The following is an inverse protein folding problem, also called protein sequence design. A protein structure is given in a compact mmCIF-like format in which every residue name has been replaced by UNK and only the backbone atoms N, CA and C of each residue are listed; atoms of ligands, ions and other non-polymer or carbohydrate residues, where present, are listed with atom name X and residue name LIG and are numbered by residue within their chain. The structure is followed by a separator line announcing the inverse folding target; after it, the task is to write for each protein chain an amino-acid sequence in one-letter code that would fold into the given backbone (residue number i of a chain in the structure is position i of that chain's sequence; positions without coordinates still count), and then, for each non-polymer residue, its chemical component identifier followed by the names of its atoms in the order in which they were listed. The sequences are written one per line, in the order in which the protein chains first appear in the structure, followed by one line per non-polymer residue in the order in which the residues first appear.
data_IF_745081306153
#
_entry.id   IF_745081306153
#
_cell.length_a   1.000
_cell.length_b   1.000
_cell.length_c   1.000
_cell.angle_alpha   90.00
_cell.angle_beta   90.00
_cell.angle_gamma   90.00
#
_symmetry.space_group_name_H-M   'P 1'
#
loop_
_entity.id
_entity.type
_entity.pdbx_description
1 polymer ?
#
# COMPACT_ATOMS: atom_id res chain seq x y z
N UNK A 1 0.42 4.57 -0.71
CA UNK A 1 0.13 5.78 -1.13
C UNK A 1 -0.61 5.39 -2.57
N UNK A 2 -1.78 6.21 -2.77
CA UNK A 2 -2.07 6.25 -4.45
C UNK A 2 -2.67 7.63 -4.50
N UNK A 3 -3.30 7.77 -6.21
CA UNK A 3 -3.58 8.87 -6.38
C UNK A 3 -4.62 8.75 -7.71
N UNK A 4 -5.55 9.40 -7.70
CA UNK A 4 -6.75 9.32 -8.87
C UNK A 4 -5.78 9.86 -10.30
N UNK A 5 -6.72 8.92 -11.07
CA UNK A 5 -6.29 9.21 -12.45
C UNK A 5 -7.82 9.09 -13.12
N UNK A 6 -7.56 9.40 -14.65
CA UNK A 6 -9.15 8.94 -15.39
C UNK A 6 -8.25 7.71 -16.35
N UNK A 7 -9.42 7.03 -16.71
CA UNK A 7 -9.22 6.06 -17.84
C UNK A 7 -9.58 7.19 -19.14
N UNK A 8 -9.66 6.49 -20.26
CA UNK A 8 -9.84 7.10 -21.40
C UNK A 8 -11.35 7.03 -21.55
N UNK A 9 -12.32 6.51 -20.88
CA UNK A 9 -13.58 6.47 -20.91
C UNK A 9 -14.01 7.99 -20.20
N UNK A 10 -12.75 8.33 -19.07
CA UNK A 10 -13.35 9.41 -18.63
C UNK A 10 -13.33 8.98 -16.94
N UNK A 11 -13.76 7.55 -16.63
CA UNK A 11 -14.04 7.15 -15.46
C UNK A 11 -12.55 7.19 -14.68
N UNK A 12 -12.85 7.83 -13.43
CA UNK A 12 -12.42 7.62 -12.20
C UNK A 12 -11.33 6.81 -11.27
N UNK A 13 -10.36 6.46 -11.47
CA UNK A 13 -9.56 5.19 -10.83
C UNK A 13 -8.22 5.66 -9.97
N UNK A 14 -8.13 4.26 -9.06
CA UNK A 14 -7.21 4.66 -8.50
C UNK A 14 -5.71 4.35 -8.79
N UNK A 15 -4.90 4.64 -8.66
CA UNK A 15 -3.55 3.70 -9.21
C UNK A 15 -2.39 4.17 -7.42
N UNK A 16 -2.00 3.21 -7.34
CA UNK A 16 -1.18 3.04 -6.35
C UNK A 16 -0.19 2.73 -6.59
N UNK A 17 1.00 4.37 -5.94
CA UNK A 17 2.51 5.11 -6.80
C UNK A 17 2.88 3.99 -6.33
N UNK A 18 3.20 3.25 -4.85
CA UNK A 18 3.94 3.15 -3.93
C UNK A 18 3.14 1.97 -2.71
N UNK A 19 3.98 0.57 -2.46
CA UNK A 19 3.43 0.06 -0.96
C UNK A 19 4.85 -0.53 -0.89
N UNK A 20 5.26 -0.06 0.92
CA UNK A 20 6.55 -0.71 1.18
C UNK A 20 6.31 -1.80 2.11
N UNK A 21 6.67 -2.81 1.65
CA UNK A 21 6.46 -3.76 3.05
C UNK A 21 8.12 -3.74 3.91
N UNK A 22 6.75 -3.92 5.38
CA UNK A 22 8.22 -3.49 6.15
C UNK A 22 8.59 -4.64 6.91
N UNK A 23 9.69 -5.64 6.77
CA UNK A 23 9.64 -6.92 7.16
C UNK A 23 10.46 -6.61 8.66
N UNK A 24 9.86 -7.02 9.81
CA UNK A 24 10.70 -7.41 10.59
C UNK A 24 11.89 -8.14 10.87
N UNK A 25 13.13 -8.20 11.02
CA UNK A 25 14.19 -9.32 10.93
C UNK A 25 14.37 -9.89 12.20
N UNK A 26 15.41 -9.28 13.10
CA UNK A 26 15.62 -9.93 14.33
C UNK A 26 15.34 -8.78 15.66
N UNK A 27 14.25 -7.85 15.20
CA UNK A 27 13.94 -6.88 16.23
C UNK A 27 12.44 -6.69 15.80
N UNK A 28 11.76 -5.55 17.03
CA UNK A 28 10.36 -5.12 16.75
C UNK A 28 10.96 -4.26 15.78
N UNK A 29 9.74 -3.46 14.68
CA UNK A 29 10.42 -2.52 13.88
C UNK A 29 9.88 -1.19 14.45
N UNK A 30 10.73 -0.50 14.47
CA UNK A 30 11.40 0.71 14.85
C UNK A 30 10.30 1.90 14.23
N UNK A 31 8.93 2.27 14.66
CA UNK A 31 7.61 2.95 14.15
C UNK A 31 8.09 4.03 14.41
N UNK A 32 8.88 4.93 14.54
CA UNK A 32 9.63 6.07 14.95
C UNK A 32 10.05 6.33 13.76
N UNK A 33 10.78 5.23 13.07
CA UNK A 33 11.50 5.20 11.52
C UNK A 33 10.17 5.48 10.35
N UNK A 34 8.95 5.07 10.71
CA UNK A 34 7.76 5.51 9.84
C UNK A 34 7.58 6.61 9.51
N UNK A 35 7.55 7.36 11.04
CA UNK A 35 6.73 8.82 11.00
C UNK A 35 7.93 9.92 10.47
N UNK A 36 9.26 9.04 10.02
CA UNK A 36 10.59 10.68 9.85
C UNK A 36 10.37 9.76 8.31
N UNK A 37 10.50 8.42 8.02
CA UNK A 37 9.90 8.09 6.61
C UNK A 37 9.21 9.43 5.85
N UNK A 38 7.79 9.15 6.44
CA UNK A 38 6.86 10.19 5.65
C UNK A 38 7.30 11.38 6.04
N UNK A 39 7.38 12.30 6.81
CA UNK A 39 7.98 13.32 7.30
C UNK A 39 9.08 13.36 5.98
N UNK A 40 9.93 12.68 5.99
CA UNK A 40 10.91 13.13 4.68
C UNK A 40 10.98 13.24 3.37
N UNK A 41 9.96 12.33 2.67
CA UNK A 41 8.97 12.44 1.69
C UNK A 41 8.52 13.43 1.58
N UNK A 42 7.84 14.27 2.46
CA UNK A 42 6.95 15.42 2.66
C UNK A 42 7.84 16.61 2.15
N UNK A 43 9.18 17.06 2.98
CA UNK A 43 9.79 17.85 3.44
C UNK A 43 10.77 17.90 2.36
N UNK A 44 12.07 16.66 2.14
CA UNK A 44 12.60 16.70 1.22
C UNK A 44 12.46 16.21 -0.14
N UNK A 45 11.62 15.32 -0.33
CA UNK A 45 11.32 14.73 -1.09
C UNK A 45 9.71 15.36 -1.50
N UNK A 46 9.25 16.63 -1.66
CA UNK A 46 8.78 17.70 -1.85
C UNK A 46 6.49 16.57 -2.71
N UNK A 47 6.56 14.94 -1.91
CA UNK A 47 5.69 14.61 -2.34
C UNK A 47 4.42 15.62 -1.64
N UNK A 48 3.40 15.68 -2.21
CA UNK A 48 2.00 16.74 -1.90
C UNK A 48 1.09 15.21 -1.38
N UNK A 49 1.34 15.09 0.56
CA UNK A 49 0.04 14.63 0.36
C UNK A 49 -1.28 14.92 0.97
N UNK A 50 -2.23 14.66 0.53
CA UNK A 50 -3.79 15.41 0.30
C UNK A 50 -4.13 14.60 2.01
N UNK A 51 -4.23 13.92 1.78
CA UNK A 51 -3.90 13.03 3.58
C UNK A 51 -3.17 11.86 3.74
N UNK A 52 -2.96 11.52 5.03
CA UNK A 52 -2.29 10.46 5.57
C UNK A 52 -3.27 9.59 6.42
N UNK A 53 -3.45 8.27 6.40
CA UNK A 53 -4.17 7.71 7.85
C UNK A 53 -3.38 6.40 8.29
N UNK A 54 -3.35 6.18 9.50
CA UNK A 54 -3.01 4.92 10.14
C UNK A 54 -4.05 3.78 11.00
N UNK A 55 -3.97 2.93 11.21
CA UNK A 55 -5.03 2.26 11.54
C UNK A 55 -5.27 1.71 13.28
N UNK A 56 -3.92 2.02 14.21
CA UNK A 56 -3.81 1.36 15.33
C UNK A 56 -3.63 3.00 16.08
N UNK A 57 -3.81 2.51 17.78
CA UNK A 57 -3.13 3.64 18.79
C UNK A 57 -2.23 4.01 19.00
N UNK A 58 -1.38 2.68 18.92
CA UNK A 58 0.62 3.27 19.14
C UNK A 58 0.38 3.67 18.21
N UNK A 59 -0.06 4.68 16.67
CA UNK A 59 0.42 5.63 15.78
C UNK A 59 0.60 7.12 16.61
N UNK A 60 -0.41 7.21 17.65
CA UNK A 60 -1.16 8.58 18.40
C UNK A 60 0.21 9.77 18.00
N UNK A 61 1.49 9.31 19.00
CA UNK A 61 2.61 10.02 18.82
C UNK A 61 3.09 10.29 17.49
N UNK A 62 3.35 9.60 16.39
CA UNK A 62 3.38 9.76 14.91
C UNK A 62 2.47 10.71 14.62
N UNK A 63 1.07 10.76 14.66
CA UNK A 63 0.03 11.78 14.17
C UNK A 63 0.55 13.11 14.38
N UNK A 64 0.38 12.79 16.17
CA UNK A 64 0.85 14.42 16.38
C UNK A 64 1.89 15.09 16.12
N UNK A 65 2.92 14.20 15.90
CA UNK A 65 4.19 14.82 15.19
C UNK A 65 3.37 15.44 14.01
N UNK A 66 3.14 14.51 12.84
CA UNK A 66 3.15 14.76 11.37
C UNK A 66 1.92 15.97 11.33
N UNK A 67 1.06 16.00 12.60
CA UNK A 67 -0.34 17.43 12.48
C UNK A 67 0.55 18.72 13.03
N UNK A 68 1.63 18.37 13.72
CA UNK A 68 2.66 19.55 14.13
C UNK A 68 3.44 20.20 13.14
N UNK A 69 3.70 19.33 11.87
CA UNK A 69 4.38 19.55 11.33
C UNK A 69 3.15 19.81 10.03
N UNK A 70 1.84 20.06 9.78
CA UNK A 70 1.05 20.99 9.25
C UNK A 70 0.54 19.80 7.73
N UNK A 71 0.84 18.60 8.49
CA UNK A 71 -0.05 17.37 7.32
C UNK A 71 -1.29 16.79 7.98
N UNK A 72 -1.93 16.57 6.92
CA UNK A 72 -3.63 16.25 7.36
C UNK A 72 -3.59 14.57 7.08
N UNK A 73 -3.56 14.20 9.32
CA UNK A 73 -3.12 13.20 9.53
C UNK A 73 -4.60 12.77 10.37
N UNK A 74 -5.15 11.43 9.59
CA UNK A 74 -6.44 10.60 10.24
C UNK A 74 -6.04 9.68 10.81
N UNK A 75 -6.85 9.12 11.83
CA UNK A 75 -7.26 7.36 11.92
C UNK A 75 -8.11 7.03 11.46
N UNK A 76 -8.02 5.73 10.72
CA UNK A 76 -8.63 4.94 9.74
C UNK A 76 -8.56 3.68 9.72
N UNK A 77 -9.58 2.93 10.49
CA UNK A 77 -9.67 1.41 10.18
C UNK A 77 -10.26 1.08 9.39
N UNK A 78 -9.64 0.02 8.46
CA UNK A 78 -10.85 -0.53 6.97
C UNK A 78 -11.29 -1.73 7.48
N UNK A 79 -11.12 -2.54 8.36
CA UNK A 79 -11.62 -3.79 8.74
C UNK A 79 -12.81 -4.36 9.10
N UNK A 80 -13.78 -2.83 9.51
CA UNK A 80 -14.55 -3.05 10.55
C UNK A 80 -15.41 -1.61 10.26
N UNK A 81 -16.27 -0.98 9.84
CA UNK A 81 -17.11 -2.06 8.91
C UNK A 81 -16.41 -2.25 7.69
N UNK A 82 -17.00 -3.61 7.19
CA UNK A 82 -16.37 -3.79 5.68
C UNK A 82 -16.04 -2.92 4.46
N UNK A 83 -16.67 -1.85 4.81
CA UNK A 83 -17.21 -1.35 3.46
C UNK A 83 -15.68 -0.72 2.70
N UNK A 84 -14.99 -0.29 3.31
CA UNK A 84 -14.14 0.06 2.29
C UNK A 84 -13.21 -0.69 1.61
N UNK A 85 -13.10 -2.37 2.26
CA UNK A 85 -12.63 -3.45 1.51
C UNK A 85 -13.33 -3.88 0.51
N UNK A 86 -14.51 -3.84 0.59
CA UNK A 86 -15.61 -3.97 -0.23
C UNK A 86 -15.64 -2.75 -1.77
N UNK A 87 -15.28 -1.97 -1.14
CA UNK A 87 -15.62 -0.71 -2.26
C UNK A 87 -13.93 -1.39 -3.39
N UNK A 88 -12.94 -1.45 -2.20
CA UNK A 88 -11.88 -1.60 -2.73
C UNK A 88 -11.76 -2.98 -3.97
N UNK A 89 -12.35 -3.98 -3.57
CA UNK A 89 -12.59 -5.33 -4.23
C UNK A 89 -13.54 -4.72 -5.26
N UNK A 90 -14.32 -4.01 -4.88
CA UNK A 90 -15.21 -3.54 -6.61
C UNK A 90 -14.66 -2.81 -7.61
N UNK A 91 -13.59 -1.67 -7.15
CA UNK A 91 -12.51 -1.58 -7.42
C UNK A 91 -11.50 -2.20 -8.60
N UNK A 92 -10.83 -3.32 -7.83
CA UNK A 92 -10.45 -4.56 -8.67
C UNK A 92 -11.08 -5.00 -9.78
N UNK A 93 -12.30 -5.68 -9.63
CA UNK A 93 -12.89 -6.12 -10.33
C UNK A 93 -13.18 -5.39 -11.57
N UNK A 94 -13.78 -3.92 -11.54
CA UNK A 94 -13.93 -3.34 -12.48
C UNK A 94 -12.71 -2.45 -13.29
N UNK A 95 -11.56 -2.73 -12.82
CA UNK A 95 -10.24 -2.86 -13.73
C UNK A 95 -9.84 -1.21 -13.36
N UNK A 96 -10.66 -1.04 -12.18
CA UNK A 96 -10.63 0.78 -11.79
C UNK A 96 -9.37 1.27 -10.37
N UNK A 97 -9.03 0.24 -10.08
CA UNK A 97 -7.55 -0.15 -9.30
C UNK A 97 -6.65 -0.35 -10.26
N UNK A 98 -5.25 0.41 -10.27
CA UNK A 98 -4.11 0.15 -10.92
C UNK A 98 -3.07 0.37 -9.75
N UNK A 99 -2.51 -1.24 -10.24
CA UNK A 99 -0.92 -0.87 -9.63
C UNK A 99 0.38 -1.74 -10.09
N UNK A 100 1.53 -1.46 -9.80
CA UNK A 100 2.85 -2.10 -9.91
C UNK A 100 2.91 -4.01 -8.95
N UNK A 101 3.59 -4.23 -10.13
CA UNK A 101 3.21 -6.00 -9.28
C UNK A 101 3.84 -6.39 -8.21
N UNK A 102 3.22 -6.45 -7.27
CA UNK A 102 3.71 -6.25 -5.57
C UNK A 102 2.71 -7.97 -4.86
N UNK A 103 4.23 -8.87 -4.69
CA UNK A 103 3.92 -10.09 -4.06
C UNK A 103 3.65 -10.20 -2.97
N UNK A 104 3.58 -9.18 -2.11
CA UNK A 104 2.65 -9.42 -1.07
C UNK A 104 1.40 -9.38 -0.91
N UNK A 105 1.08 -8.03 -2.30
CA UNK A 105 -0.17 -7.06 -2.12
C UNK A 105 -1.03 -8.93 -2.44
N UNK A 106 -0.81 -9.24 -3.40
CA UNK A 106 -1.37 -10.15 -4.39
C UNK A 106 -1.50 -11.33 -3.69
N UNK A 107 -0.37 -11.85 -2.49
CA UNK A 107 -0.68 -12.67 -1.42
C UNK A 107 -2.28 -12.82 -0.58
N UNK A 108 -1.74 -11.50 0.25
CA UNK A 108 -2.96 -10.96 1.49
C UNK A 108 -4.34 -10.88 0.63
N UNK A 109 -4.45 -10.62 -0.72
CA UNK A 109 -5.38 -10.41 -1.28
C UNK A 109 -5.81 -12.01 -1.35
N UNK A 110 -5.20 -12.85 -1.53
CA UNK A 110 -5.77 -14.30 -1.87
C UNK A 110 -5.80 -14.54 -0.78
N UNK A 111 -5.64 -14.08 1.09
CA UNK A 111 -6.07 -14.55 1.83
C UNK A 111 -6.94 -14.30 2.63
N UNK A 112 -7.85 -12.91 2.37
CA UNK A 112 -9.04 -12.23 2.60
C UNK A 112 -10.20 -12.97 2.40
N UNK A 113 -10.51 -12.81 4.08
CA UNK A 113 -11.54 -13.61 3.98
C UNK A 113 -12.99 -13.00 4.85
N UNK A 114 -14.11 -13.31 4.99
CA UNK A 114 -14.86 -12.49 5.14
C UNK A 114 -15.40 -12.88 7.04
N UNK A 115 -15.46 -12.10 8.21
CA UNK A 115 -14.86 -12.65 9.12
C UNK A 115 -16.01 -11.92 10.28
N UNK A 116 -16.23 -11.99 11.38
CA UNK A 116 -17.20 -11.04 12.69
C UNK A 116 -16.47 -11.10 13.64
N UNK A 117 -16.39 -9.80 14.38
CA UNK A 117 -15.75 -9.38 15.36
C UNK A 117 -16.38 -10.00 16.51
N UNK A 118 -15.80 -10.07 17.85
CA UNK A 118 -16.61 -10.41 19.13
C UNK A 118 -17.59 -10.13 19.06
N UNK A 119 -18.67 -8.88 19.14
CA UNK A 119 -19.68 -8.27 18.93
C UNK A 119 -20.62 -8.73 17.80
N UNK A 120 -20.03 -9.75 17.06
CA UNK A 120 -20.92 -10.57 15.62
C UNK A 120 -20.84 -9.61 14.40
N UNK A 121 -21.00 -8.21 14.57
CA UNK A 121 -20.26 -7.12 13.20
C UNK A 121 -19.81 -7.80 12.57
N UNK A 122 -19.94 -7.95 11.31
CA UNK A 122 -19.33 -7.95 9.97
C UNK A 122 -17.80 -7.50 9.75
N UNK A 123 -16.62 -8.16 9.64
CA UNK A 123 -15.16 -7.68 9.31
C UNK A 123 -14.45 -8.20 7.97
N UNK A 124 -13.39 -8.06 7.55
CA UNK A 124 -12.40 -8.29 6.84
C UNK A 124 -11.73 -8.78 7.50
N UNK A 125 -10.98 -10.27 7.24
CA UNK A 125 -9.57 -11.14 8.48
C UNK A 125 -8.90 -11.15 6.97
N UNK A 126 -8.20 -12.30 7.52
CA UNK A 126 -7.51 -12.77 6.82
C UNK A 126 -7.19 -14.40 7.25
N UNK A 127 -6.47 -15.63 6.16
CA UNK A 127 -6.83 -16.66 6.72
C UNK A 127 -5.33 -16.80 8.24
N UNK A 128 -5.48 -17.65 8.78
CA UNK A 128 -4.73 -17.80 10.18
C UNK A 128 -3.69 -18.74 9.51
N UNK A 129 -2.07 -18.62 10.25
CA UNK A 129 -1.10 -19.73 9.39
C UNK A 129 0.05 -18.41 9.82
N UNK A 130 1.38 -19.76 9.27
CA UNK A 130 2.68 -18.80 9.36
C UNK A 130 2.90 -17.95 8.58
N UNK A 131 2.89 -16.53 8.73
CA UNK A 131 3.61 -15.40 8.09
C UNK A 131 4.63 -16.29 7.37
N UNK A 132 4.91 -15.73 5.79
CA UNK A 132 6.27 -16.34 5.85
C UNK A 132 6.69 -14.90 4.80
N UNK A 133 7.84 -14.75 5.81
CA UNK A 133 8.67 -13.08 5.36
C UNK A 133 9.79 -13.47 5.59
N UNK A 134 10.78 -14.49 5.08
CA UNK A 134 12.19 -14.53 5.04
C UNK A 134 12.97 -13.88 3.75
N UNK A 135 13.81 -13.60 4.07
CA UNK A 135 14.90 -12.89 2.99
C UNK A 135 15.66 -14.14 1.73
N UNK A 136 14.94 -15.38 2.11
CA UNK A 136 15.10 -16.43 1.16
C UNK A 136 13.68 -17.27 1.05
N UNK A 137 12.97 -16.74 1.46
CA UNK A 137 11.77 -17.23 1.08
C UNK A 137 11.56 -17.36 -1.02
N UNK A 138 10.85 -18.14 -1.54
CA UNK A 138 10.22 -17.96 -2.97
C UNK A 138 9.74 -17.23 -3.09
N UNK A 139 10.30 -15.91 -4.23
CA UNK A 139 9.90 -14.62 -4.63
C UNK A 139 9.51 -14.98 -6.07
N UNK A 140 9.15 -16.04 -6.74
CA UNK A 140 8.52 -16.89 -7.84
C UNK A 140 6.94 -16.19 -7.28
N UNK A 141 6.81 -15.30 -8.78
CA UNK A 141 5.63 -14.66 -8.82
C UNK A 141 4.22 -15.76 -8.70
N UNK A 142 4.44 -17.14 -9.61
CA UNK A 142 3.05 -17.73 -9.42
C UNK A 142 3.02 -18.79 -8.20
N UNK A 143 4.40 -19.02 -7.55
CA UNK A 143 4.70 -19.87 -6.31
C UNK A 143 5.17 -19.20 -4.89
N UNK A 144 4.76 -18.30 -4.60
CA UNK A 144 5.16 -17.49 -3.67
C UNK A 144 3.98 -17.66 -2.47
N UNK A 145 4.32 -17.98 -1.38
CA UNK A 145 3.56 -17.44 -0.22
C UNK A 145 4.10 -16.16 1.00
N UNK A 146 4.88 -15.50 -0.12
CA UNK A 146 5.15 -14.42 0.94
C UNK A 146 4.06 -13.71 1.38
N UNK A 147 3.97 -13.53 2.93
CA UNK A 147 2.55 -12.35 3.02
C UNK A 147 1.63 -13.21 2.69
N UNK A 148 1.39 -14.58 2.52
CA UNK A 148 0.40 -15.00 2.52
C UNK A 148 -0.39 -15.00 3.67
N UNK A 149 -0.51 -14.98 4.84
CA UNK A 149 -1.28 -14.99 6.00
C UNK A 149 -1.06 -13.91 6.67
N UNK A 150 -1.41 -12.81 5.81
CA UNK A 150 -1.02 -11.13 6.27
C UNK A 150 -1.80 -10.30 5.59
N UNK A 151 -2.06 -9.17 6.47
CA UNK A 151 -2.89 -8.10 5.25
C UNK A 151 -2.51 -6.72 5.08
N UNK A 152 -1.50 -6.07 5.66
CA UNK A 152 -0.91 -5.42 6.19
C UNK A 152 -0.70 -4.28 4.59
N UNK A 153 -0.23 -4.71 3.93
CA UNK A 153 -0.39 -4.27 2.47
C UNK A 153 -1.52 -3.98 2.21
N UNK A 154 -2.48 -4.64 2.17
CA UNK A 154 -3.79 -4.65 1.40
C UNK A 154 -4.56 -3.70 2.18
N UNK A 155 -3.98 -3.63 3.64
CA UNK A 155 -4.85 -2.72 4.41
C UNK A 155 -4.30 -1.38 4.48
N UNK A 156 -3.17 -1.05 4.05
CA UNK A 156 -2.60 0.03 3.38
C UNK A 156 -3.27 0.43 2.58
N UNK A 157 -3.44 -0.30 1.25
CA UNK A 157 -4.12 -0.03 -0.05
C UNK A 157 -5.21 0.64 0.25
N UNK A 158 -6.05 -0.44 0.81
CA UNK A 158 -7.69 0.18 1.18
C UNK A 158 -7.59 0.88 1.93
N UNK A 159 -6.70 1.23 2.92
CA UNK A 159 -7.08 2.82 3.54
C UNK A 159 -6.67 4.29 2.90
N UNK A 160 -5.84 3.94 2.12
CA UNK A 160 -5.34 4.98 0.96
C UNK A 160 -6.51 5.34 0.08
N UNK A 161 -6.87 4.07 -0.93
CA UNK A 161 -8.01 4.32 -1.28
C UNK A 161 -9.63 4.99 -0.89
N UNK A 162 -9.84 4.25 0.25
CA UNK A 162 -11.01 5.17 1.69
C UNK A 162 -10.71 6.88 1.37
N UNK A 163 -9.25 7.03 2.18
CA UNK A 163 -9.03 8.61 1.99
C UNK A 163 -9.29 9.17 0.86
N UNK A 164 -8.94 8.73 -0.57
CA UNK A 164 -9.15 9.30 -1.78
C UNK A 164 -10.49 9.46 -1.81
N UNK A 165 -11.51 8.62 -1.15
CA UNK A 165 -12.69 8.34 -1.36
C UNK A 165 -13.48 9.46 -0.97
N UNK A 166 -12.96 9.46 0.28
CA UNK A 166 -13.53 10.72 1.32
C UNK A 166 -13.07 12.11 1.02
N UNK A 167 -12.13 12.58 0.09
CA UNK A 167 -11.53 13.75 0.57
C UNK A 167 -11.01 14.35 -0.88
N UNK A 168 -11.16 13.34 -2.04
CA UNK A 168 -10.15 13.99 -2.88
C UNK A 168 -11.79 14.83 -3.60
N UNK A 169 -11.70 16.00 -4.09
CA UNK A 169 -12.68 17.00 -4.99
C UNK A 169 -11.94 17.43 -6.07
N UNK A 170 -13.03 17.29 -7.06
CA UNK A 170 -12.20 17.58 -8.67
C UNK A 170 -12.02 16.72 -9.29
N UNK A 171 -11.64 17.17 -10.62
CA UNK A 171 -10.86 16.61 -11.72
C UNK A 171 -9.54 16.03 -11.39
N UNK A 172 -9.37 14.43 -12.05
CA UNK A 172 -8.34 13.95 -11.89
C UNK A 172 -7.00 14.78 -13.05
N UNK A 173 -6.15 14.89 -13.15
CA UNK A 173 -5.18 15.60 -14.19
C UNK A 173 -4.74 14.97 -15.10
N UNK A 174 -4.14 13.34 -14.80
CA UNK A 174 -3.87 12.29 -15.53
C UNK A 174 -4.90 11.35 -16.23
N UNK A 175 -4.73 11.14 -17.68
CA UNK A 175 -4.78 10.03 -18.05
C UNK A 175 -4.14 8.85 -17.98
N UNK A 176 -4.83 7.40 -17.06
CA UNK A 176 -3.80 6.59 -17.02
C UNK A 176 -3.39 5.81 -18.12
N UNK A 177 -2.32 5.77 -18.75
CA UNK A 177 -1.84 5.29 -19.72
C UNK A 177 -1.04 3.94 -19.14
N UNK A 178 -1.27 2.44 -19.97
CA UNK A 178 -1.17 1.36 -19.21
C UNK A 178 0.67 1.17 -20.14
N UNK A 179 1.32 2.05 -19.94
CA UNK A 179 2.90 2.30 -20.80
C UNK A 179 3.25 0.72 -20.63
N UNK A 180 3.02 -0.22 -19.79
CA UNK A 180 3.77 -1.45 -19.77
C UNK A 180 3.40 -2.71 -20.12
N UNK A 181 3.81 -3.20 -21.61
CA UNK A 181 3.22 -4.24 -21.92
C UNK A 181 4.76 -4.76 -23.01
N UNK A 182 4.82 -3.23 -23.99
CA UNK A 182 5.68 -3.58 -25.00
C UNK A 182 7.19 -3.33 -25.08
N UNK A 183 7.68 -2.53 -23.80
CA UNK A 183 8.73 -1.78 -23.68
C UNK A 183 9.99 -2.10 -22.98
N UNK A 184 9.36 -3.00 -21.51
CA UNK A 184 9.91 -3.33 -20.76
C UNK A 184 10.76 -4.62 -20.53
N UNK A 185 10.48 -5.64 -21.95
CA UNK A 185 11.68 -7.13 -22.01
C UNK A 185 12.67 -7.13 -21.81
N UNK A 186 13.49 -6.09 -22.71
CA UNK A 186 14.49 -6.02 -23.03
C UNK A 186 16.30 -5.49 -23.20
N UNK A 187 15.80 -4.24 -22.27
CA UNK A 187 17.22 -3.61 -22.38
C UNK A 187 17.55 -2.93 -20.69
N UNK A 188 16.65 -2.74 -19.93
CA UNK A 188 17.15 -2.11 -18.88
C UNK A 188 16.96 -2.99 -17.35
N UNK A 189 16.28 -3.92 -17.31
CA UNK A 189 16.42 -5.05 -15.92
C UNK A 189 17.94 -5.38 -15.27
N UNK A 190 18.87 -5.50 -16.31
CA UNK A 190 20.46 -5.10 -15.81
C UNK A 190 21.18 -4.37 -15.23
N UNK A 191 20.25 -2.87 -15.75
CA UNK A 191 20.84 -1.89 -14.83
C UNK A 191 19.88 -1.05 -14.13
N UNK A 192 19.00 -1.52 -13.97
CA UNK A 192 18.39 -1.21 -12.82
C UNK A 192 18.57 -2.15 -11.28
N UNK A 193 19.19 -3.42 -11.88
CA UNK A 193 19.49 -4.25 -10.85
C UNK A 193 21.01 -3.79 -10.38
N UNK A 194 21.92 -3.12 -11.22
CA UNK A 194 23.06 -2.55 -11.17
C UNK A 194 23.06 -1.60 -10.05
N UNK A 195 22.00 -0.55 -10.41
CA UNK A 195 21.67 0.41 -9.12
C UNK A 195 21.32 0.82 -8.07
N UNK A 196 20.32 -0.75 -7.76
CA UNK A 196 19.97 -0.98 -6.63
C UNK A 196 21.03 -1.28 -5.99
N UNK A 197 21.73 -2.86 -6.37
CA UNK A 197 23.07 -3.08 -6.05
C UNK A 197 24.18 -2.34 -5.23
N UNK A 198 24.43 -1.09 -6.20
CA UNK A 198 25.34 -0.19 -6.03
C UNK A 198 24.53 0.64 -4.88
N UNK A 199 23.19 1.38 -4.74
CA UNK A 199 22.61 2.14 -3.21
C UNK A 199 22.75 0.93 -1.93
N UNK A 200 22.62 -0.13 -2.31
CA UNK A 200 22.45 -1.10 -1.05
C UNK A 200 23.92 -0.98 -0.48
N UNK A 201 25.14 -1.02 -1.61
CA UNK A 201 27.13 -1.23 -1.12
C UNK A 201 26.81 0.39 -0.37
N UNK A 202 26.60 1.44 -0.59
CA UNK A 202 26.48 2.66 0.03
C UNK A 202 26.22 2.32 1.73
N UNK A 203 25.33 1.79 1.58
CA UNK A 203 25.16 1.71 3.09
C UNK A 203 25.17 0.74 4.48
N UNK A 204 26.25 -0.13 3.68
CA UNK A 204 26.63 -0.88 4.44
C UNK A 204 27.97 -0.52 4.85
#
# INVERSE_FOLDING_TARGET
MSHPELLKSGDVIDVVDLVVNIIPNKSRINLEAIKFFIYDLWQYGKINFGNISFDQFQSESAQQFLRRAGLNVERLSVDSPPDAYLNMIQSINLGRLKMGRNIYVKNNLKSLKMSKTKSGKPKVDHEFGKVENSLNANDDWETSSLGFHAKDSTDAICAACELRRKYFIGTPRYIFENVLEEKFEDKNKRKVLQDVKLIIRRYN
#
